data_IF_961243115505
#
_entry.id   IF_961243115505
#
_cell.length_a   1.000
_cell.length_b   1.000
_cell.length_c   1.000
_cell.angle_alpha   90.00
_cell.angle_beta   90.00
_cell.angle_gamma   90.00
#
_symmetry.space_group_name_H-M   'P 1'
#
loop_
_entity.id
_entity.type
_entity.pdbx_description
1 polymer ?
#
# COMPACT_ATOMS: atom_id res chain seq x y z
N UNK A 1 18.64 -17.92 6.95
CA UNK A 1 18.20 -17.32 5.60
C UNK A 1 18.68 -15.59 5.75
N UNK A 2 19.06 -15.36 4.30
CA UNK A 2 19.38 -13.99 4.39
C UNK A 2 17.63 -13.36 3.84
N UNK A 3 17.68 -12.58 4.80
CA UNK A 3 16.31 -11.60 4.65
C UNK A 3 16.36 -10.86 3.53
N UNK A 4 16.09 -11.22 2.33
CA UNK A 4 15.67 -10.51 1.25
C UNK A 4 14.97 -9.34 1.77
N UNK A 5 15.66 -7.91 1.50
CA UNK A 5 14.00 -6.46 2.00
C UNK A 5 12.94 -7.22 0.85
N UNK A 6 12.21 -6.64 1.17
CA UNK A 6 11.05 -6.50 -0.11
C UNK A 6 10.91 -6.16 -1.12
N UNK A 7 11.81 -4.80 -1.23
CA UNK A 7 12.05 -4.23 -2.29
C UNK A 7 13.11 -4.80 -3.44
N UNK A 8 14.24 -5.71 -2.87
CA UNK A 8 14.86 -6.37 -3.61
C UNK A 8 13.79 -7.82 -3.83
N UNK A 9 13.01 -8.05 -3.28
CA UNK A 9 11.95 -9.29 -3.88
C UNK A 9 11.08 -9.22 -5.01
N UNK A 10 10.69 -7.58 -5.08
CA UNK A 10 9.89 -7.29 -5.91
C UNK A 10 10.66 -6.69 -7.19
N UNK A 11 11.92 -6.10 -6.58
CA UNK A 11 12.78 -5.77 -7.97
C UNK A 11 13.45 -7.05 -9.27
N UNK A 12 13.05 -8.35 -8.19
CA UNK A 12 14.16 -9.83 -8.70
C UNK A 12 12.60 -10.66 -9.33
N UNK A 13 11.43 -10.77 -8.53
CA UNK A 13 9.92 -11.30 -9.15
C UNK A 13 9.45 -10.34 -9.61
N UNK A 14 9.29 -9.38 -9.59
CA UNK A 14 8.65 -8.29 -10.31
C UNK A 14 8.97 -7.15 -10.81
N UNK A 15 9.81 -7.42 -12.32
CA UNK A 15 10.71 -6.80 -12.37
C UNK A 15 9.80 -5.71 -13.32
N UNK A 16 8.54 -5.63 -13.81
CA UNK A 16 7.58 -4.87 -14.16
C UNK A 16 6.83 -3.61 -13.36
N UNK A 17 7.48 -3.98 -11.97
CA UNK A 17 6.64 -3.18 -11.03
C UNK A 17 7.94 -2.09 -10.46
N UNK A 18 9.29 -2.95 -10.99
CA UNK A 18 10.40 -2.18 -10.14
C UNK A 18 11.12 -1.24 -11.00
N UNK A 19 10.96 -1.11 -12.58
CA UNK A 19 11.51 -0.05 -13.04
C UNK A 19 11.23 1.23 -12.57
N UNK A 20 12.90 1.85 -12.78
CA UNK A 20 13.01 3.06 -12.44
C UNK A 20 12.53 4.07 -13.45
N UNK A 21 11.37 5.16 -12.90
CA UNK A 21 10.79 6.40 -13.72
C UNK A 21 10.75 7.45 -13.77
N UNK A 22 10.77 8.45 -14.32
CA UNK A 22 11.15 9.37 -14.14
C UNK A 22 9.66 10.36 -14.69
N UNK A 23 9.31 11.47 -14.01
CA UNK A 23 7.89 11.68 -13.50
C UNK A 23 7.71 13.44 -13.90
N UNK A 24 7.47 14.51 -14.85
CA UNK A 24 7.34 15.25 -14.39
C UNK A 24 6.46 16.09 -13.30
N UNK A 25 7.30 16.57 -12.75
CA UNK A 25 6.72 16.77 -10.97
C UNK A 25 5.55 17.77 -11.25
N UNK A 26 5.22 19.18 -12.29
CA UNK A 26 4.26 19.67 -12.86
C UNK A 26 2.79 19.01 -13.25
N UNK A 27 3.11 17.62 -13.63
CA UNK A 27 1.94 17.02 -13.92
C UNK A 27 1.70 15.51 -13.20
N UNK A 28 2.22 15.68 -12.07
CA UNK A 28 2.04 15.11 -11.08
C UNK A 28 0.54 15.28 -10.22
N UNK A 29 0.29 14.44 -9.66
CA UNK A 29 -0.44 14.89 -8.13
C UNK A 29 -0.06 14.02 -6.82
N UNK A 30 0.07 14.14 -5.98
CA UNK A 30 1.28 13.84 -4.88
C UNK A 30 0.54 13.39 -3.69
N UNK A 31 0.55 12.03 -3.22
CA UNK A 31 0.53 11.66 -2.11
C UNK A 31 1.31 11.91 -1.42
N UNK A 32 1.29 13.04 -0.48
CA UNK A 32 2.58 13.02 0.81
C UNK A 32 2.22 13.14 2.04
N UNK A 33 1.00 13.77 2.40
CA UNK A 33 0.21 13.88 4.07
C UNK A 33 -1.38 13.46 3.75
N UNK A 34 -1.80 13.45 4.82
CA UNK A 34 -3.25 12.62 4.81
C UNK A 34 -4.00 13.64 4.70
N UNK A 35 -3.62 14.83 5.54
CA UNK A 35 -4.46 15.86 5.51
C UNK A 35 -4.19 17.37 3.96
N UNK A 36 -3.21 16.69 3.50
CA UNK A 36 -3.15 16.98 1.99
C UNK A 36 -4.28 16.69 1.00
N UNK A 37 -4.09 18.12 -0.58
CA UNK A 37 -5.15 17.78 -1.32
C UNK A 37 -5.07 16.76 -1.69
N UNK A 38 -4.41 15.33 -1.95
CA UNK A 38 -4.14 13.92 -2.37
C UNK A 38 -4.10 13.34 -1.16
N UNK A 39 -4.41 13.53 -0.06
CA UNK A 39 -3.81 12.66 1.17
C UNK A 39 -5.15 11.17 1.59
N UNK A 40 -6.42 11.17 0.83
CA UNK A 40 -7.39 10.48 0.30
C UNK A 40 -6.18 9.13 -0.19
N UNK A 41 -5.30 9.17 -1.02
CA UNK A 41 -4.90 8.25 -1.82
C UNK A 41 -3.94 7.13 -0.82
N UNK A 42 -3.71 8.16 0.36
CA UNK A 42 -2.35 7.37 1.69
C UNK A 42 -3.11 5.98 1.60
N UNK A 43 -2.75 5.39 1.63
CA UNK A 43 -2.95 3.41 2.80
C UNK A 43 -3.47 4.34 4.04
N UNK A 44 -2.64 5.49 4.65
CA UNK A 44 -3.00 5.93 6.10
C UNK A 44 -4.06 6.53 6.40
N UNK A 45 -4.64 7.61 5.02
CA UNK A 45 -6.19 8.41 4.74
C UNK A 45 -6.99 7.51 5.60
N UNK A 46 -7.87 8.03 6.33
CA UNK A 46 -9.00 7.23 7.52
C UNK A 46 -9.94 7.30 5.99
N UNK A 47 -10.13 6.16 5.30
CA UNK A 47 -11.12 5.23 4.78
C UNK A 47 -11.47 3.88 4.92
N UNK A 48 -12.47 3.80 6.11
CA UNK A 48 -12.96 2.56 6.73
C UNK A 48 -13.31 1.65 5.74
N UNK A 49 -13.03 0.74 5.47
CA UNK A 49 -13.03 -0.69 4.86
C UNK A 49 -13.55 -1.65 5.92
N UNK A 50 -14.65 -2.13 5.58
CA UNK A 50 -14.76 -3.53 5.84
C UNK A 50 -14.53 -5.09 5.27
N UNK A 51 -14.31 -5.92 5.67
CA UNK A 51 -14.10 -7.48 5.10
C UNK A 51 -14.74 -8.21 6.27
N UNK A 52 -15.26 -8.67 5.43
CA UNK A 52 -15.90 -10.38 6.34
C UNK A 52 -16.28 -10.20 7.85
N UNK A 53 -17.30 -8.60 7.77
CA UNK A 53 -18.32 -8.26 8.94
C UNK A 53 -16.63 -7.29 9.63
N UNK A 54 -15.50 -7.21 10.03
CA UNK A 54 -14.94 -6.45 10.53
C UNK A 54 -14.16 -5.47 9.64
N UNK A 55 -14.39 -4.29 10.46
CA UNK A 55 -14.09 -2.76 9.88
C UNK A 55 -12.64 -2.67 10.31
N UNK A 56 -11.79 -1.84 9.40
CA UNK A 56 -10.81 -1.48 9.48
C UNK A 56 -10.26 0.27 9.05
N UNK A 57 -9.81 0.61 10.16
CA UNK A 57 -9.78 2.44 9.70
C UNK A 57 -9.54 2.88 8.79
N UNK A 58 -8.31 1.84 7.82
CA UNK A 58 -7.70 2.52 6.83
C UNK A 58 -6.71 1.27 6.23
N UNK A 59 -7.19 1.28 4.76
CA UNK A 59 -6.48 0.01 3.89
C UNK A 59 -4.91 -0.17 4.75
N UNK A 60 -4.00 0.60 4.83
CA UNK A 60 -3.19 0.55 5.67
C UNK A 60 -2.76 -0.90 6.68
N UNK A 61 -3.76 -0.46 7.82
CA UNK A 61 -4.22 -1.40 9.10
C UNK A 61 -4.71 -2.63 8.43
N UNK A 62 -5.13 -2.78 7.25
CA UNK A 62 -5.69 -4.26 6.73
C UNK A 62 -4.45 -5.08 5.89
N UNK A 63 -3.55 -3.89 5.23
CA UNK A 63 -2.49 -4.87 4.51
C UNK A 63 -1.41 -4.99 5.39
N UNK A 64 -1.27 -4.51 6.40
CA UNK A 64 -0.52 -5.12 7.88
C UNK A 64 -0.98 -6.03 8.35
N UNK A 65 -2.49 -6.07 8.79
CA UNK A 65 -2.40 -7.48 8.97
C UNK A 65 -2.61 -8.79 8.24
N UNK A 66 -2.88 -8.39 6.96
CA UNK A 66 -2.52 -9.38 5.95
C UNK A 66 -1.03 -10.49 5.90
N UNK A 67 -0.25 -10.01 6.75
CA UNK A 67 1.12 -10.28 6.66
C UNK A 67 1.23 -11.40 8.19
N UNK A 68 0.27 -11.70 8.37
CA UNK A 68 0.15 -12.18 9.77
C UNK A 68 -0.95 -13.75 10.07
N UNK A 69 -0.48 -14.89 10.66
CA UNK A 69 -1.06 -15.85 10.41
C UNK A 69 -1.66 -15.89 12.25
N UNK A 70 -1.08 -15.35 13.03
CA UNK A 70 -1.13 -15.56 14.17
C UNK A 70 -1.48 -14.59 15.36
N UNK A 71 -2.34 -14.84 16.33
CA UNK A 71 -3.46 -14.41 17.13
C UNK A 71 -2.60 -12.96 18.21
N UNK A 72 -1.55 -12.96 18.45
CA UNK A 72 -0.70 -12.29 19.27
C UNK A 72 -0.44 -10.57 18.23
N UNK A 73 0.27 -10.95 17.31
CA UNK A 73 0.43 -10.03 16.32
C UNK A 73 -0.76 -9.24 15.61
N UNK A 74 -1.58 -9.92 15.19
CA UNK A 74 -3.12 -9.71 14.58
C UNK A 74 -3.69 -9.10 15.52
N UNK A 75 -3.69 -9.43 16.87
CA UNK A 75 -4.52 -8.52 18.28
C UNK A 75 -3.95 -6.84 18.95
N UNK A 76 -2.36 -7.15 18.67
CA UNK A 76 -1.66 -6.38 18.72
C UNK A 76 -1.78 -5.02 17.29
N UNK A 77 -1.98 -5.30 16.30
CA UNK A 77 -2.03 -4.33 15.13
C UNK A 77 -3.53 -3.77 15.14
N UNK A 78 -4.46 -4.55 14.92
CA UNK A 78 -5.94 -3.95 15.04
C UNK A 78 -6.16 -3.45 16.20
N UNK A 79 -5.92 -4.16 17.31
CA UNK A 79 -6.67 -2.97 18.67
C UNK A 79 -5.63 -1.33 19.16
N UNK A 80 -4.41 -1.86 18.57
CA UNK A 80 -3.37 -0.41 18.79
C UNK A 80 -4.11 0.79 18.38
N UNK A 81 -4.16 2.27 18.66
CA UNK A 81 -4.17 3.19 18.21
C UNK A 81 -2.88 3.16 17.43
N UNK A 82 -3.41 4.43 16.92
CA UNK A 82 -2.07 4.89 15.94
C UNK A 82 -1.95 3.97 14.63
N UNK A 83 -0.59 4.62 14.51
CA UNK A 83 0.40 4.20 12.80
C UNK A 83 0.38 2.80 12.66
N UNK A 84 -0.29 1.42 12.29
CA UNK A 84 -0.20 -0.22 12.02
C UNK A 84 1.10 -0.30 12.43
N UNK A 85 1.80 0.34 10.40
CA UNK A 85 3.07 -0.05 10.52
C UNK A 85 4.44 0.00 11.87
N UNK A 86 4.21 1.01 12.13
CA UNK A 86 5.12 1.10 13.50
C UNK A 86 4.78 0.01 14.19
N UNK A 87 3.96 -0.77 14.46
CA UNK A 87 3.33 -1.86 15.84
C UNK A 87 3.57 -3.23 14.90
N UNK A 88 3.50 -3.28 13.68
CA UNK A 88 4.12 -4.11 12.81
C UNK A 88 5.73 -4.62 13.06
N UNK A 89 6.37 -3.79 12.37
CA UNK A 89 7.91 -3.70 12.68
C UNK A 89 8.43 -4.69 14.11
N UNK A 90 7.72 -4.65 15.27
CA UNK A 90 7.86 -5.67 16.40
C UNK A 90 7.75 -7.32 15.65
N UNK A 91 6.79 -7.30 15.31
CA UNK A 91 6.50 -8.91 15.09
C UNK A 91 6.93 -9.56 13.43
N UNK A 92 7.58 -8.54 12.83
CA UNK A 92 7.87 -9.12 11.28
C UNK A 92 8.95 -9.79 11.46
N UNK A 93 10.13 -9.51 12.51
CA UNK A 93 11.07 -10.52 11.74
C UNK A 93 10.63 -12.04 12.56
N UNK A 94 9.67 -12.01 13.59
CA UNK A 94 9.49 -13.60 14.00
C UNK A 94 7.56 -14.33 13.72
N UNK A 95 7.01 -13.08 13.40
CA UNK A 95 5.59 -13.97 12.92
C UNK A 95 5.27 -13.52 11.10
N UNK A 96 5.79 -12.30 10.57
CA UNK A 96 5.76 -13.14 9.07
C UNK A 96 5.53 -14.06 8.71
N UNK A 97 4.35 -14.16 7.70
CA UNK A 97 4.24 -15.31 6.77
C UNK A 97 5.15 -15.19 5.53
N UNK A 98 5.95 -15.89 5.50
CA UNK A 98 7.06 -16.83 4.88
C UNK A 98 6.91 -16.24 3.39
N UNK A 99 5.63 -16.46 2.70
CA UNK A 99 5.01 -16.14 1.56
C UNK A 99 4.72 -15.22 1.27
N UNK A 100 4.89 -13.93 2.08
CA UNK A 100 4.45 -12.67 1.88
C UNK A 100 5.56 -11.97 1.45
N UNK A 101 6.77 -11.89 0.57
CA UNK A 101 6.53 -11.59 -0.88
C UNK A 101 6.02 -11.71 -1.83
N UNK A 102 5.49 -13.20 -2.20
CA UNK A 102 4.85 -13.57 -3.51
C UNK A 102 3.87 -12.82 -3.12
N UNK A 103 2.92 -12.51 -2.32
CA UNK A 103 1.60 -12.44 -2.24
C UNK A 103 1.56 -10.46 -2.12
N UNK A 104 2.57 -9.78 -2.11
CA UNK A 104 2.74 -8.37 -1.46
C UNK A 104 1.94 -7.88 -2.02
N UNK A 105 2.54 -7.86 -3.78
CA UNK A 105 1.51 -7.08 -4.40
C UNK A 105 -0.11 -6.97 -4.71
N UNK A 106 -0.23 -8.38 -4.87
CA UNK A 106 -1.62 -8.84 -4.68
C UNK A 106 -2.41 -8.31 -3.38
N UNK A 107 -1.98 -8.35 -2.06
CA UNK A 107 -2.35 -7.99 -1.43
C UNK A 107 -2.75 -6.54 -1.41
N UNK A 108 -1.74 -5.63 -1.85
CA UNK A 108 -2.36 -4.13 -1.87
C UNK A 108 -3.17 -4.08 -2.94
N UNK A 109 -3.47 -5.04 -4.11
CA UNK A 109 -4.04 -4.90 -5.16
C UNK A 109 -5.57 -5.04 -4.34
N UNK A 110 -5.62 -6.12 -3.73
CA UNK A 110 -6.97 -5.97 -2.47
C UNK A 110 -7.09 -4.91 -2.10
N UNK A 111 -6.13 -4.58 -0.94
CA UNK A 111 -6.85 -3.47 -0.38
C UNK A 111 -7.12 -2.21 -0.78
N UNK A 112 -6.70 -1.70 -1.99
CA UNK A 112 -7.03 -0.88 -2.69
C UNK A 112 -8.36 -0.76 -3.82
N UNK A 113 -8.79 -2.67 -3.96
CA UNK A 113 -10.07 -2.58 -4.42
C UNK A 113 -11.28 -2.56 -3.47
N UNK A 114 -11.02 -3.07 -2.44
CA UNK A 114 -11.72 -2.59 -1.01
C UNK A 114 -11.85 -1.22 -0.74
N UNK A 115 -11.05 -0.66 -1.04
CA UNK A 115 -11.06 0.76 -1.17
C UNK A 115 -11.65 1.78 -1.58
N UNK A 116 -11.43 1.03 -3.00
CA UNK A 116 -12.32 1.93 -4.13
C UNK A 116 -13.70 1.06 -3.95
N UNK A 117 -14.34 0.08 -3.82
CA UNK A 117 -15.51 -0.47 -3.55
C UNK A 117 -16.35 0.37 -2.89
N UNK A 118 -15.66 0.44 -1.69
CA UNK A 118 -16.38 0.94 -0.52
C UNK A 118 -16.67 2.35 -0.08
N UNK A 119 -15.68 3.51 -1.05
CA UNK A 119 -15.82 4.58 -0.81
C UNK A 119 -15.72 6.04 -2.14
N UNK A 120 -17.13 6.26 -1.69
CA UNK A 120 -17.17 7.11 -2.97
C UNK A 120 -16.39 8.38 -3.06
N UNK A 121 -15.78 8.96 -2.06
CA UNK A 121 -15.24 10.05 -2.12
C UNK A 121 -13.93 9.30 -2.47
N UNK A 122 -12.97 8.17 -2.43
CA UNK A 122 -12.06 7.62 -2.95
C UNK A 122 -12.48 7.70 -5.13
N UNK A 123 -13.32 7.37 -5.18
CA UNK A 123 -13.72 7.08 -6.33
C UNK A 123 -13.83 8.52 -7.05
N UNK A 124 -14.24 9.03 -6.43
CA UNK A 124 -14.37 10.53 -7.19
C UNK A 124 -13.29 11.34 -7.44
N UNK A 125 -12.02 11.33 -6.19
CA UNK A 125 -10.95 11.13 -6.20
C UNK A 125 -10.25 11.36 -7.19
N UNK A 126 -10.41 9.72 -7.45
CA UNK A 126 -9.23 9.13 -8.95
C UNK A 126 -9.70 9.67 -10.00
N UNK A 127 -11.19 9.81 -10.19
CA UNK A 127 -11.45 10.36 -11.23
C UNK A 127 -11.34 11.88 -11.50
N UNK A 128 -11.14 12.95 -10.51
CA UNK A 128 -10.73 13.83 -10.32
C UNK A 128 -8.99 13.68 -10.97
N UNK A 129 -8.78 12.99 -10.83
CA UNK A 129 -6.99 12.44 -11.01
C UNK A 129 -6.60 12.14 -12.79
N UNK A 130 -7.40 12.05 -13.34
CA UNK A 130 -7.51 11.66 -15.09
C UNK A 130 -6.64 12.76 -15.82
N UNK A 131 -5.60 12.22 -16.31
CA UNK A 131 -5.04 12.81 -17.36
C UNK A 131 -3.73 13.46 -16.44
N UNK A 132 -3.61 12.99 -15.08
CA UNK A 132 -2.55 13.45 -14.54
C UNK A 132 -1.87 11.89 -13.80
N UNK A 133 -0.33 12.43 -13.29
CA UNK A 133 0.35 11.22 -12.58
C UNK A 133 0.34 11.10 -11.31
N UNK A 134 -0.14 9.83 -10.71
CA UNK A 134 0.05 9.81 -9.46
C UNK A 134 1.26 9.30 -8.95
N UNK A 135 1.55 10.19 -8.16
CA UNK A 135 2.97 9.75 -7.55
C UNK A 135 3.19 9.23 -5.56
N UNK A 136 3.56 8.47 -5.23
CA UNK A 136 3.27 8.41 -3.70
C UNK A 136 5.41 8.89 -3.71
N UNK A 137 5.17 10.31 -2.63
CA UNK A 137 6.28 10.96 -2.61
C UNK A 137 6.96 10.63 -1.40
N UNK A 138 7.88 10.18 -1.24
CA UNK A 138 8.91 10.15 -0.41
C UNK A 138 10.49 11.04 0.20
N UNK A 139 10.01 11.86 -0.48
CA UNK A 139 11.07 13.32 -0.73
C UNK A 139 11.44 13.81 1.02
N UNK A 140 10.46 13.77 1.73
CA UNK A 140 10.95 14.19 3.20
C UNK A 140 11.15 13.03 3.81
N UNK A 141 11.62 11.56 3.33
CA UNK A 141 12.36 10.59 3.82
C UNK A 141 13.81 10.37 3.71
N UNK A 142 14.37 10.20 5.25
CA UNK A 142 15.80 9.93 4.84
C UNK A 142 16.47 9.19 4.51
N UNK A 143 16.06 8.54 3.86
CA UNK A 143 16.64 7.11 2.94
C UNK A 143 17.02 8.20 1.73
N UNK A 144 18.06 8.21 1.25
CA UNK A 144 18.80 8.41 0.10
C UNK A 144 17.61 8.21 -1.23
N UNK A 145 17.22 6.32 -0.95
CA UNK A 145 16.83 5.97 -2.79
C UNK A 145 15.03 5.98 -2.18
N UNK A 146 14.21 6.00 -2.86
CA UNK A 146 12.94 5.34 -2.46
C UNK A 146 12.14 3.96 -2.24
N UNK A 147 11.76 4.16 -1.72
CA UNK A 147 11.31 2.18 -1.74
C UNK A 147 10.14 1.55 -2.89
N UNK A 148 9.66 0.37 -2.83
CA UNK A 148 9.77 0.33 -4.33
C UNK A 148 8.39 0.71 -4.33
N UNK A 149 7.67 1.64 -3.38
CA UNK A 149 6.22 1.64 -3.14
C UNK A 149 6.03 3.27 -3.72
N UNK A 150 7.26 4.02 -3.77
CA UNK A 150 7.17 5.80 -4.32
C UNK A 150 8.35 6.22 -4.92
N UNK A 151 8.56 7.55 -4.82
CA UNK A 151 9.45 8.27 -5.64
C UNK A 151 9.72 9.40 -4.97
N UNK A 152 11.14 10.28 -5.16
CA UNK A 152 12.03 11.29 -4.93
C UNK A 152 11.50 12.08 -6.02
N UNK A 153 11.82 13.38 -5.22
CA UNK A 153 11.33 14.78 -6.00
C UNK A 153 13.43 14.80 -6.47
N UNK A 154 14.11 15.21 -7.57
CA UNK A 154 15.47 15.37 -8.29
C UNK A 154 14.61 16.28 -8.84
N UNK A 155 15.95 17.31 -8.69
CA UNK A 155 15.19 18.54 -9.71
C UNK A 155 13.89 19.02 -10.19
N UNK A 156 13.31 18.73 -11.02
CA UNK A 156 12.08 19.41 -11.60
C UNK A 156 11.27 17.75 -11.78
N UNK A 157 11.85 16.33 -11.87
CA UNK A 157 10.85 15.37 -11.74
C UNK A 157 10.84 14.68 -10.63
N UNK A 158 9.95 13.40 -10.39
CA UNK A 158 9.67 12.27 -9.17
C UNK A 158 10.46 10.90 -10.07
N UNK A 159 11.18 10.70 -9.08
CA UNK A 159 12.04 9.46 -9.49
C UNK A 159 12.31 8.02 -8.93
N UNK A 160 11.48 7.05 -9.00
CA UNK A 160 11.29 6.02 -8.48
C UNK A 160 10.33 4.78 -9.32
N UNK A 161 10.47 3.99 -8.54
CA UNK A 161 9.43 2.48 -9.26
C UNK A 161 8.45 3.09 -8.85
N UNK A 162 7.64 3.97 -7.98
CA UNK A 162 6.09 4.46 -7.54
C UNK A 162 5.23 3.42 -8.03
N UNK A 163 5.26 2.54 -7.54
CA UNK A 163 4.58 0.92 -7.24
C UNK A 163 2.82 1.53 -6.68
N UNK A 164 2.64 2.11 -5.49
CA UNK A 164 1.43 2.83 -5.24
C UNK A 164 0.71 3.56 -6.02
N UNK A 165 1.43 4.64 -6.56
CA UNK A 165 0.78 5.60 -8.46
C UNK A 165 0.43 5.48 -8.71
N UNK A 166 1.35 3.66 -9.39
CA UNK A 166 0.95 3.20 -10.75
C UNK A 166 -0.08 2.17 -10.52
N UNK A 167 -0.70 1.77 -9.28
CA UNK A 167 -1.27 0.47 -9.06
C UNK A 167 -3.14 1.56 -8.87
N UNK A 168 -2.71 2.89 -8.59
CA UNK A 168 -3.85 3.75 -8.24
C UNK A 168 -4.01 4.24 -9.87
N UNK A 169 -3.46 4.62 -10.70
CA UNK A 169 -3.42 4.79 -12.05
C UNK A 169 -4.10 3.73 -12.61
N UNK A 170 -4.02 2.43 -12.58
CA UNK A 170 -4.23 1.41 -13.42
C UNK A 170 -5.74 0.95 -12.54
N UNK A 171 -5.92 1.14 -11.23
CA UNK A 171 -7.80 1.32 -10.91
C UNK A 171 -8.32 2.31 -11.41
N UNK A 172 -7.85 3.34 -11.78
CA UNK A 172 -8.11 4.56 -12.40
C UNK A 172 -9.03 4.87 -13.42
N UNK A 173 -8.13 3.98 -14.46
CA UNK A 173 -8.37 3.56 -15.79
C UNK A 173 -9.38 2.73 -16.01
N UNK A 174 -8.99 1.56 -15.21
CA UNK A 174 -9.41 0.12 -15.43
C UNK A 174 -10.60 0.17 -14.99
N UNK A 175 -10.82 0.54 -13.95
CA UNK A 175 -11.61 0.45 -12.43
C UNK A 175 -11.70 -0.88 -11.64
N UNK A 176 -10.79 -1.52 -11.88
CA UNK A 176 -10.23 -3.15 -11.23
C UNK A 176 -8.57 -3.15 -11.13
N UNK A 177 -8.35 -4.14 -10.25
CA UNK A 177 -7.40 -4.77 -10.06
C UNK A 177 -7.18 -5.71 -10.22
N UNK A 178 -6.67 -6.84 -10.89
CA UNK A 178 -6.76 -8.14 -10.58
C UNK A 178 -5.88 -8.63 -9.61
N UNK A 179 -5.86 -9.43 -8.96
CA UNK A 179 -4.99 -10.05 -8.08
C UNK A 179 -5.35 -11.53 -7.53
N UNK A 180 -4.53 -12.71 -6.94
CA UNK A 180 -4.70 -13.97 -6.43
C UNK A 180 -4.05 -13.94 -5.31
N UNK A 181 -4.93 -14.50 -4.36
CA UNK A 181 -4.26 -14.62 -2.91
C UNK A 181 -4.86 -15.90 -2.44
N UNK A 182 -3.86 -16.53 -1.99
CA UNK A 182 -4.10 -17.66 -1.38
C UNK A 182 -4.98 -17.83 -0.51
N UNK A 183 -5.87 -18.80 -0.40
CA UNK A 183 -7.15 -19.41 0.66
C UNK A 183 -6.72 -18.70 2.11
N UNK A 184 -5.82 -18.63 2.41
CA UNK A 184 -5.06 -18.41 4.04
C UNK A 184 -4.86 -17.18 3.89
N UNK A 185 -4.92 -15.61 3.29
CA UNK A 185 -4.94 -14.72 3.09
C UNK A 185 -5.44 -14.00 3.89
N UNK A 186 -6.97 -14.47 4.73
CA UNK A 186 -7.57 -13.80 5.30
C UNK A 186 -7.62 -14.76 7.25
N UNK A 187 -6.97 -15.71 7.10
CA UNK A 187 -6.57 -16.22 8.29
C UNK A 187 -6.68 -15.26 9.43
N UNK A 188 -6.04 -14.61 10.04
CA UNK A 188 -6.03 -13.58 10.45
C UNK A 188 -7.39 -12.99 11.11
N UNK A 189 -8.62 -12.83 10.45
CA UNK A 189 -9.61 -12.41 10.53
C UNK A 189 -10.31 -13.05 11.85
N UNK A 190 -10.57 -14.30 11.55
CA UNK A 190 -10.62 -15.60 12.77
C UNK A 190 -10.85 -15.11 14.27
N UNK A 191 -9.48 -14.13 14.44
CA UNK A 191 -9.11 -13.44 15.76
C UNK A 191 -9.65 -12.26 15.96
N UNK A 192 -10.59 -11.34 15.05
CA UNK A 192 -11.21 -10.03 14.70
C UNK A 192 -13.00 -10.09 15.10
N UNK A 193 -13.28 -11.44 14.94
CA UNK A 193 -14.77 -11.79 14.78
C UNK A 193 -15.19 -12.48 16.38
#
# INVERSE_FOLDING_TARGET
MSFYSISDFIRENYPEYWGMQSYPANQCVRIHKIDEEWGIFSNFGHTPIVVEGVTFDTSERLFQLMKFKDEEPVKAIYYKKGNPKMTTKHWEKTHRREDWGEIIIDAMKFCLTQKYEQSEAFRQELERSKGKIIVEDQSGFTKKNPDAWGVKLQDDNFVGPNLLGRLLMELRDTGKLEYDLPDDAFTFLRYLK
#
